data_IF_630238102751
#
_entry.id   IF_630238102751
#
_cell.length_a   1.000
_cell.length_b   1.000
_cell.length_c   1.000
_cell.angle_alpha   90.00
_cell.angle_beta   90.00
_cell.angle_gamma   90.00
#
_symmetry.space_group_name_H-M   'P 1'
#
loop_
_entity.id
_entity.type
_entity.pdbx_description
1 polymer ?
#
# COMPACT_ATOMS: atom_id res chain seq x y z
N UNK A 1 -15.37 -18.38 4.82
CA UNK A 1 -14.48 -18.23 3.38
C UNK A 1 -13.93 -17.34 3.34
N UNK A 2 -14.45 -15.87 2.88
CA UNK A 2 -13.27 -14.39 2.84
C UNK A 2 -12.60 -14.03 3.65
N UNK A 3 -12.33 -14.51 5.38
CA UNK A 3 -11.98 -13.94 6.23
C UNK A 3 -10.34 -15.39 5.96
N UNK A 4 -11.08 -16.51 5.64
CA UNK A 4 -9.31 -17.22 5.43
C UNK A 4 -8.58 -16.59 4.09
N UNK A 5 -9.23 -16.44 3.16
CA UNK A 5 -9.03 -15.66 1.92
C UNK A 5 -8.13 -14.61 2.25
N UNK A 6 -8.66 -13.56 2.84
CA UNK A 6 -7.79 -12.74 3.69
C UNK A 6 -6.64 -13.09 4.40
N UNK A 7 -7.07 -13.70 4.88
CA UNK A 7 -5.63 -14.11 6.03
C UNK A 7 -4.58 -14.48 5.47
N UNK A 8 -4.84 -15.33 4.64
CA UNK A 8 -3.73 -16.00 3.83
C UNK A 8 -2.71 -14.79 2.73
N UNK A 9 -4.04 -14.25 2.18
CA UNK A 9 -3.48 -12.59 1.41
C UNK A 9 -2.87 -12.19 2.06
N UNK A 10 -3.22 -11.84 3.11
CA UNK A 10 -2.58 -10.88 3.93
C UNK A 10 -0.90 -11.29 4.57
N UNK A 11 -1.07 -12.48 4.79
CA UNK A 11 0.25 -13.24 4.59
C UNK A 11 1.46 -13.30 3.88
N UNK A 12 0.86 -14.10 2.85
CA UNK A 12 1.75 -13.82 1.46
C UNK A 12 2.41 -12.77 1.08
N UNK A 13 1.42 -11.33 1.34
CA UNK A 13 1.95 -10.45 0.46
C UNK A 13 2.44 -9.27 1.25
N UNK A 14 2.39 -9.83 2.39
CA UNK A 14 3.42 -8.77 3.33
C UNK A 14 4.82 -9.22 2.98
N UNK A 15 5.00 -10.65 3.45
CA UNK A 15 6.11 -10.99 2.75
C UNK A 15 6.42 -10.39 1.81
N UNK A 16 6.03 -10.54 0.61
CA UNK A 16 6.34 -10.00 -0.82
C UNK A 16 6.44 -8.39 -0.59
N UNK A 17 5.66 -7.43 0.34
CA UNK A 17 5.79 -6.42 0.37
C UNK A 17 7.47 -6.03 1.25
N UNK A 18 7.50 -7.01 2.22
CA UNK A 18 8.51 -6.90 2.89
C UNK A 18 9.85 -6.85 2.41
N UNK A 19 10.30 -8.00 1.30
CA UNK A 19 11.50 -8.54 0.84
C UNK A 19 11.59 -7.15 -0.44
N UNK A 20 10.63 -6.88 -1.30
CA UNK A 20 10.50 -5.62 -2.49
C UNK A 20 10.23 -4.45 -2.26
N UNK A 21 10.02 -4.04 -0.80
CA UNK A 21 10.25 -2.91 -0.10
C UNK A 21 8.78 -2.20 -0.12
N UNK A 22 8.14 -2.43 -1.46
CA UNK A 22 6.92 -1.89 -1.45
C UNK A 22 5.45 -2.84 -2.47
N UNK A 23 4.43 -2.54 -2.47
CA UNK A 23 3.49 -3.37 -3.51
C UNK A 23 2.40 -4.37 -2.84
N UNK A 24 2.75 -5.57 -1.97
CA UNK A 24 2.17 -5.82 -1.58
C UNK A 24 0.58 -5.54 -1.06
N UNK A 25 0.83 -4.25 -0.19
CA UNK A 25 -0.63 -4.12 -0.42
C UNK A 25 -1.62 -3.63 -1.15
N UNK A 26 -1.05 -3.87 -2.39
CA UNK A 26 -1.92 -3.65 -3.74
C UNK A 26 -2.58 -5.10 -4.17
N UNK A 27 -1.68 -5.85 -4.04
CA UNK A 27 -2.56 -7.37 -4.10
C UNK A 27 -3.52 -7.70 -2.59
N UNK A 28 -3.22 -7.16 -1.87
CA UNK A 28 -4.27 -7.24 -1.03
C UNK A 28 -5.42 -6.54 -0.72
N UNK A 29 -5.22 -5.44 -0.85
CA UNK A 29 -6.42 -4.84 -1.35
C UNK A 29 -7.19 -4.92 -2.69
N UNK A 30 -6.37 -5.62 -3.98
CA UNK A 30 -7.67 -6.31 -4.82
C UNK A 30 -7.94 -7.48 -4.85
N UNK A 31 -7.48 -7.90 -3.19
CA UNK A 31 -7.92 -9.32 -2.41
C UNK A 31 -9.43 -9.02 -1.89
N UNK A 32 -9.34 -8.06 -1.21
CA UNK A 32 -10.00 -7.69 -0.46
C UNK A 32 -11.25 -6.87 -1.24
N UNK A 33 -11.06 -6.56 -1.67
CA UNK A 33 -11.86 -5.90 -2.96
C UNK A 33 -12.53 -6.94 -3.70
N UNK A 34 -12.54 -7.81 -3.77
CA UNK A 34 -13.53 -9.17 -4.28
C UNK A 34 -14.78 -9.33 -3.77
N UNK A 35 -14.22 -9.32 -2.52
CA UNK A 35 -15.49 -9.18 -1.30
C UNK A 35 -16.43 -8.29 -0.60
N UNK A 36 -15.64 -6.88 -0.95
CA UNK A 36 -16.38 -5.33 -0.58
C UNK A 36 -16.41 -4.21 -1.36
N UNK A 37 -17.18 -3.82 -1.31
CA UNK A 37 -17.33 -2.02 -2.16
C UNK A 37 -16.15 -1.87 -1.82
N UNK A 38 -15.23 -0.91 -2.64
CA UNK A 38 -13.94 0.22 -2.54
C UNK A 38 -14.34 0.60 -1.22
N UNK A 39 -15.41 1.69 -1.18
CA UNK A 39 -15.14 2.52 -0.24
C UNK A 39 -15.00 1.64 1.40
N UNK A 40 -15.10 0.13 1.27
CA UNK A 40 -15.04 -0.61 2.41
C UNK A 40 -14.06 -1.44 2.53
N UNK A 41 -13.12 -1.72 1.35
CA UNK A 41 -11.56 -2.30 1.13
C UNK A 41 -10.98 -1.53 1.58
N UNK A 42 -10.78 -0.19 0.91
CA UNK A 42 -9.59 0.78 0.84
C UNK A 42 -9.67 1.38 2.39
N UNK A 43 -10.67 1.16 3.20
CA UNK A 43 -10.02 1.27 4.72
C UNK A 43 -9.83 0.12 5.59
N UNK A 44 -10.44 -0.98 5.53
CA UNK A 44 -10.15 -2.12 6.03
C UNK A 44 -8.48 -2.80 5.45
N UNK A 45 -8.24 -2.33 4.07
CA UNK A 45 -6.98 -2.92 4.21
C UNK A 45 -5.83 -1.80 4.63
N UNK A 46 -6.54 -0.57 4.32
CA UNK A 46 -5.63 0.57 5.37
C UNK A 46 -5.15 0.00 6.75
N UNK A 47 -6.36 -0.62 7.49
CA UNK A 47 -6.25 -0.94 9.04
C UNK A 47 -4.95 -2.42 8.96
N UNK A 48 -4.88 -3.61 8.42
CA UNK A 48 -4.05 -4.38 7.92
C UNK A 48 -2.26 -4.13 7.69
N UNK A 49 -2.28 -2.85 6.66
CA UNK A 49 -1.29 -2.34 5.92
C UNK A 49 -0.49 -1.46 7.41
N UNK A 50 -1.81 -0.37 8.22
CA UNK A 50 -0.92 0.12 9.00
C UNK A 50 -0.48 -0.68 10.12
N UNK A 51 -0.29 -2.34 10.47
CA UNK A 51 0.04 -3.06 11.36
C UNK A 51 1.00 -3.81 10.70
N UNK A 52 1.04 -4.11 9.27
CA UNK A 52 2.22 -4.65 8.44
C UNK A 52 3.48 -3.55 8.45
N UNK A 53 2.93 -2.37 7.93
CA UNK A 53 4.04 -1.52 7.98
C UNK A 53 4.96 -0.99 9.48
N UNK A 54 3.97 -0.98 10.44
CA UNK A 54 4.66 -0.44 11.70
C UNK A 54 5.08 -1.64 12.58
N UNK A 55 4.69 -3.08 12.53
CA UNK A 55 5.92 -4.24 12.15
C UNK A 55 7.43 -3.88 11.76
N UNK A 56 7.30 -3.59 10.06
CA UNK A 56 8.62 -3.24 9.30
C UNK A 56 9.32 -2.19 10.19
N UNK A 57 8.73 -1.58 10.18
CA UNK A 57 9.25 0.26 10.88
C UNK A 57 9.85 -0.31 12.10
N UNK A 58 9.13 -0.66 13.28
CA UNK A 58 9.97 -1.34 14.17
C UNK A 58 10.80 -2.21 14.49
N UNK A 59 10.92 -2.94 13.51
CA UNK A 59 12.11 -3.84 13.14
C UNK A 59 13.30 -3.40 12.55
N UNK A 60 12.87 -2.27 11.61
CA UNK A 60 13.78 -1.59 11.03
C UNK A 60 14.21 -0.40 11.48
N UNK A 61 14.02 0.30 12.88
CA UNK A 61 13.79 1.64 13.32
C UNK A 61 15.20 2.01 13.16
N UNK A 62 16.55 1.31 12.76
CA UNK A 62 17.66 2.47 12.92
C UNK A 62 18.14 2.47 11.28
N UNK A 63 17.23 2.24 10.67
CA UNK A 63 17.90 1.98 9.05
C UNK A 63 16.76 3.35 8.44
N UNK A 64 16.00 3.86 9.62
CA UNK A 64 14.90 5.05 9.05
C UNK A 64 15.21 6.32 9.05
N UNK A 65 15.17 6.95 7.39
CA UNK A 65 15.75 8.05 7.47
C UNK A 65 14.55 9.12 7.86
N UNK A 66 14.21 9.57 9.44
CA UNK A 66 13.67 10.77 9.68
C UNK A 66 13.40 11.79 8.88
N UNK A 67 14.45 12.34 8.53
CA UNK A 67 14.55 13.84 7.90
C UNK A 67 13.22 13.31 6.55
N UNK A 68 13.11 12.41 5.71
CA UNK A 68 12.05 11.97 4.80
C UNK A 68 11.15 11.30 5.01
N UNK A 69 10.57 11.07 5.98
CA UNK A 69 10.04 10.49 7.03
C UNK A 69 8.99 12.26 7.54
N UNK A 70 9.58 13.28 8.01
CA UNK A 70 9.23 14.21 8.63
C UNK A 70 8.81 15.02 7.32
N UNK A 71 9.57 15.40 6.31
CA UNK A 71 8.89 15.76 5.30
C UNK A 71 8.03 15.44 4.54
N UNK A 72 7.48 14.20 4.55
CA UNK A 72 6.21 13.09 3.47
C UNK A 72 5.26 13.83 4.97
N UNK A 73 5.31 13.44 5.36
CA UNK A 73 4.20 13.55 7.04
C UNK A 73 3.34 15.03 6.94
N UNK A 74 3.90 15.91 6.53
CA UNK A 74 3.41 17.31 6.56
C UNK A 74 2.22 17.56 5.41
N UNK A 75 2.02 16.72 4.12
CA UNK A 75 0.86 16.84 4.05
C UNK A 75 -0.02 15.53 3.50
N UNK A 76 0.44 14.45 4.08
CA UNK A 76 -0.08 12.89 3.85
C UNK A 76 -1.85 13.23 4.48
N UNK A 77 -1.66 13.55 5.99
CA UNK A 77 -3.14 13.89 6.23
C UNK A 77 -3.93 14.69 5.09
N UNK A 78 -3.86 16.25 5.05
CA UNK A 78 -4.66 16.62 4.43
C UNK A 78 -5.03 16.35 2.84
N UNK A 79 -4.07 15.60 2.43
CA UNK A 79 -4.36 14.84 1.05
C UNK A 79 -4.98 13.74 0.93
N UNK A 80 -4.90 12.66 1.81
CA UNK A 80 -5.95 11.85 2.60
C UNK A 80 -7.12 12.33 2.72
N UNK A 81 -7.82 13.62 3.13
CA UNK A 81 -8.72 13.92 3.55
C UNK A 81 -9.37 13.95 1.64
N UNK A 82 -8.82 14.98 0.76
CA UNK A 82 -9.05 14.73 -0.54
C UNK A 82 -9.43 13.69 -1.02
N UNK A 83 -8.22 12.53 -0.53
CA UNK A 83 -8.68 11.58 -1.11
C UNK A 83 -9.91 10.37 -0.90
N UNK A 84 -10.13 10.55 0.11
CA UNK A 84 -11.56 10.11 0.32
C UNK A 84 -12.55 10.69 0.10
N UNK A 85 -12.50 12.23 0.24
CA UNK A 85 -13.66 12.89 -0.70
C UNK A 85 -13.87 12.46 -2.38
N UNK A 86 -12.63 12.38 -3.17
CA UNK A 86 -13.08 11.78 -4.15
C UNK A 86 -13.40 10.48 -4.07
N UNK A 87 -12.82 9.31 -3.50
CA UNK A 87 -12.97 8.10 -3.02
C UNK A 87 -14.74 7.68 -2.99
N UNK A 88 -15.44 8.55 -2.17
CA UNK A 88 -17.20 8.22 -1.63
C UNK A 88 -17.78 8.84 -2.47
N UNK A 89 -17.38 10.37 -3.71
CA UNK A 89 -18.02 11.06 -4.63
C UNK A 89 -18.02 10.25 -6.08
N UNK A 90 -17.43 9.16 -6.10
CA UNK A 90 -17.63 8.61 -7.72
C UNK A 90 -18.10 7.16 -7.30
N UNK A 91 -19.12 6.76 -8.14
CA UNK A 91 -19.82 5.39 -8.31
C UNK A 91 -18.58 4.24 -8.07
N UNK A 92 -18.91 3.01 -7.24
CA UNK A 92 -18.03 2.14 -7.19
C UNK A 92 -17.25 1.25 -8.02
N UNK A 93 -18.55 1.44 -8.90
CA UNK A 93 -17.85 1.03 -10.36
C UNK A 93 -17.24 1.57 -11.38
N UNK A 94 -16.51 2.88 -10.85
CA UNK A 94 -15.25 3.86 -11.14
C UNK A 94 -14.02 3.37 -10.69
N UNK A 95 -14.55 3.35 -9.33
CA UNK A 95 -13.42 2.91 -8.44
C UNK A 95 -12.92 1.67 -9.02
N UNK A 96 -13.73 0.61 -9.47
CA UNK A 96 -13.20 -0.71 -9.39
C UNK A 96 -12.31 -0.93 -10.90
N UNK A 97 -12.42 0.19 -11.82
CA UNK A 97 -12.19 0.36 -12.82
C UNK A 97 -10.67 1.30 -12.54
N UNK A 98 -10.80 2.13 -11.57
CA UNK A 98 -9.45 2.84 -11.69
C UNK A 98 -8.58 2.20 -10.99
N UNK A 99 -9.36 1.11 -9.84
CA UNK A 99 -8.24 0.11 -9.11
C UNK A 99 -7.91 -0.81 -10.17
N UNK A 100 -8.20 -1.33 -10.84
CA UNK A 100 -8.40 -2.69 -12.20
C UNK A 100 -7.57 -2.19 -12.64
N UNK A 101 -7.60 -0.27 -13.52
CA UNK A 101 -6.22 0.05 -14.60
C UNK A 101 -5.26 0.06 -13.61
N UNK A 102 -4.94 0.91 -12.20
CA UNK A 102 -3.73 1.25 -11.73
C UNK A 102 -3.07 -0.18 -11.60
N UNK A 103 -3.75 -0.99 -11.06
CA UNK A 103 -2.85 -2.41 -10.52
C UNK A 103 -2.67 -3.09 -12.26
N UNK A 104 -3.06 -3.21 -13.36
CA UNK A 104 -2.37 -3.17 -14.60
C UNK A 104 -1.37 -2.63 -14.78
N UNK A 105 -1.14 -1.39 -15.14
CA UNK A 105 -0.41 -0.72 -15.49
C UNK A 105 1.35 -0.43 -14.73
N UNK A 106 0.83 -0.69 -13.13
CA UNK A 106 1.64 -0.70 -12.38
C UNK A 106 2.46 -1.96 -12.25
N UNK A 107 1.76 -3.45 -12.71
CA UNK A 107 2.53 -4.59 -13.03
C UNK A 107 3.23 -4.89 -14.46
N UNK A 108 2.57 -3.99 -15.30
CA UNK A 108 2.67 -4.00 -16.75
C UNK A 108 3.86 -3.28 -17.53
N UNK A 109 3.26 -1.89 -16.48
CA UNK A 109 4.37 -1.03 -17.08
C UNK A 109 5.15 0.00 -16.25
N UNK A 110 6.06 -0.60 -15.22
CA UNK A 110 6.63 0.24 -14.28
C UNK A 110 7.91 1.14 -14.62
N UNK A 111 7.77 1.12 -15.91
CA UNK A 111 8.94 2.19 -16.73
C UNK A 111 8.10 3.56 -16.31
N UNK A 112 6.65 3.34 -16.40
CA UNK A 112 6.25 4.54 -16.22
C UNK A 112 6.32 5.30 -15.19
N UNK A 113 6.66 4.71 -13.78
CA UNK A 113 6.47 5.30 -12.73
C UNK A 113 8.14 5.57 -11.99
N UNK A 114 9.46 5.39 -13.38
CA UNK A 114 10.46 5.22 -12.54
C UNK A 114 10.43 6.86 -12.81
N UNK A 115 11.31 7.23 -11.29
CA UNK A 115 11.83 8.34 -11.42
C UNK A 115 13.28 8.79 -12.29
N UNK A 116 13.32 9.54 -13.50
CA UNK A 116 13.71 9.59 -14.54
C UNK A 116 15.22 10.83 -13.79
N UNK A 117 14.85 11.60 -12.96
CA UNK A 117 16.08 12.24 -12.47
C UNK A 117 16.93 11.58 -11.45
N UNK A 118 18.15 12.63 -11.21
CA UNK A 118 19.50 11.98 -10.74
C UNK A 118 18.77 11.64 -9.76
N UNK A 119 19.81 11.47 -8.86
CA UNK A 119 20.34 10.67 -7.65
C UNK A 119 20.61 11.43 -6.49
N UNK A 120 19.52 12.82 -6.32
CA UNK A 120 19.53 13.39 -5.15
C UNK A 120 19.13 14.11 -5.52
N UNK A 121 17.63 14.06 -4.74
CA UNK A 121 16.09 14.43 -4.74
C UNK A 121 16.64 14.92 -2.57
N UNK A 122 16.63 16.31 -2.98
CA UNK A 122 16.45 16.97 -1.90
C UNK A 122 15.41 16.66 -0.99
N UNK A 123 15.64 16.52 0.88
CA UNK A 123 14.60 15.65 1.24
C UNK A 123 12.96 16.65 1.56
N UNK A 124 13.10 18.00 1.09
CA UNK A 124 12.33 18.78 0.80
C UNK A 124 11.29 18.27 -0.30
N UNK A 125 12.02 17.81 -1.69
CA UNK A 125 10.86 17.06 -2.01
C UNK A 125 9.96 15.66 -1.65
N UNK A 126 10.09 15.02 -0.64
CA UNK A 126 9.27 14.32 -0.01
C UNK A 126 8.21 14.91 0.50
N UNK A 127 7.87 15.97 0.87
CA UNK A 127 6.48 16.57 0.73
C UNK A 127 5.78 16.36 -0.62
N UNK A 128 6.24 16.62 -1.71
CA UNK A 128 5.17 16.23 -2.36
C UNK A 128 5.04 14.62 -2.89
N UNK A 129 5.52 14.04 -2.27
CA UNK A 129 5.48 12.61 -2.26
C UNK A 129 4.57 12.24 -1.25
N UNK A 130 4.70 12.90 -0.34
CA UNK A 130 3.32 13.13 1.02
C UNK A 130 2.34 12.90 0.26
N UNK A 131 1.86 14.33 -0.05
CA UNK A 131 0.46 14.28 -0.64
C UNK A 131 0.67 13.73 -1.60
N UNK A 132 1.09 12.72 -2.57
CA UNK A 132 0.56 11.97 -3.70
C UNK A 132 0.40 11.15 -2.96
N UNK A 133 1.02 10.55 -1.25
CA UNK A 133 0.88 9.12 -0.63
C UNK A 133 -0.14 8.97 -0.25
N UNK A 134 -0.86 10.45 0.51
CA UNK A 134 -1.66 10.76 0.71
C UNK A 134 -2.88 10.35 0.45
N UNK A 135 -2.97 11.14 -0.80
CA UNK A 135 -4.19 11.14 -1.76
C UNK A 135 -4.34 9.68 -2.49
N UNK A 136 -3.73 9.37 -3.19
CA UNK A 136 -3.60 7.92 -3.92
C UNK A 136 -3.90 6.76 -3.03
N UNK A 137 -3.42 7.06 -1.81
CA UNK A 137 -3.60 5.40 -0.95
C UNK A 137 -4.76 6.24 -0.31
N UNK A 138 -5.65 7.11 -0.34
CA UNK A 138 -7.00 7.12 -0.12
C UNK A 138 -7.94 6.81 -0.98
N UNK A 139 -7.69 7.53 -2.12
CA UNK A 139 -8.46 7.61 -3.09
C UNK A 139 -8.38 5.79 -3.88
N UNK A 140 -7.80 5.62 -4.31
CA UNK A 140 -7.01 3.76 -5.21
C UNK A 140 -6.72 2.93 -4.00
N UNK A 141 -6.30 3.56 -3.02
CA UNK A 141 -6.12 2.05 -1.95
C UNK A 141 -4.39 2.04 -2.05
N UNK A 142 -3.87 2.78 -3.05
CA UNK A 142 -2.74 2.64 -3.83
C UNK A 142 -1.46 3.34 -3.78
N UNK A 143 -0.43 4.32 -2.68
CA UNK A 143 0.37 4.79 -3.27
C UNK A 143 1.53 4.06 -3.61
N UNK A 144 2.51 3.04 -3.00
CA UNK A 144 3.64 2.27 -3.14
C UNK A 144 4.08 2.51 -4.25
N UNK A 145 3.87 2.04 -5.79
CA UNK A 145 4.69 2.29 -6.74
C UNK A 145 4.88 3.84 -7.47
N UNK A 146 3.70 4.98 -7.16
CA UNK A 146 4.03 6.01 -7.04
C UNK A 146 5.47 6.15 -6.63
N UNK A 147 5.11 6.13 -5.23
CA UNK A 147 6.11 6.94 -4.18
C UNK A 147 7.51 5.88 -3.87
N UNK A 148 7.55 4.84 -4.19
CA UNK A 148 8.74 4.01 -3.96
C UNK A 148 9.69 4.67 -4.48
N UNK A 149 10.01 5.09 -6.23
CA UNK A 149 11.25 5.65 -6.36
C UNK A 149 11.80 6.93 -5.70
N UNK A 150 10.82 7.83 -5.04
CA UNK A 150 11.35 8.65 -4.68
C UNK A 150 12.14 8.40 -3.40
N UNK A 151 11.50 7.25 -2.50
CA UNK A 151 11.77 6.98 -1.75
C UNK A 151 13.34 5.82 -1.63
N UNK A 152 13.65 5.57 -2.88
CA UNK A 152 14.66 4.70 -3.43
C UNK A 152 15.82 6.16 -3.32
N UNK A 153 15.57 6.85 -4.06
CA UNK A 153 15.99 8.05 -4.24
C UNK A 153 16.70 8.92 -3.25
N UNK A 154 16.28 9.25 -2.32
CA UNK A 154 16.50 9.54 -1.28
C UNK A 154 16.85 8.46 0.12
N UNK A 155 17.07 7.51 -0.27
CA UNK A 155 17.83 6.43 0.82
C UNK A 155 19.21 5.82 0.56
N UNK A 156 20.30 5.54 1.40
CA UNK A 156 21.58 5.12 0.87
C UNK A 156 21.60 3.59 0.07
N UNK A 157 20.76 2.60 0.94
CA UNK A 157 20.87 1.28 1.11
C UNK A 157 19.05 0.95 0.58
N UNK A 158 19.10 -0.18 0.07
CA UNK A 158 17.99 -1.05 -0.62
C UNK A 158 16.76 -1.05 1.00
N UNK A 159 17.77 -1.37 2.28
CA UNK A 159 16.95 -1.58 3.74
C UNK A 159 16.53 -0.44 4.35
N UNK A 160 17.42 0.60 3.90
CA UNK A 160 16.76 2.29 4.57
C UNK A 160 15.57 2.68 3.13
N UNK A 161 15.60 2.15 2.22
CA UNK A 161 14.47 2.14 1.30
C UNK A 161 13.30 1.85 1.89
N UNK A 162 13.63 0.11 2.37
CA UNK A 162 12.00 -0.45 2.75
C UNK A 162 12.19 0.06 4.17
N UNK A 163 12.62 0.71 5.45
CA UNK A 163 12.60 1.16 6.50
C UNK A 163 11.59 2.58 6.29
N UNK A 164 12.60 3.09 5.66
CA UNK A 164 11.60 4.64 5.47
C UNK A 164 10.14 4.44 5.13
N UNK A 165 10.18 4.05 3.70
CA UNK A 165 9.05 3.73 3.27
C UNK A 165 7.95 3.24 4.44
N UNK A 166 8.06 2.08 4.69
CA UNK A 166 7.33 1.90 5.81
C UNK A 166 6.87 2.96 7.25
N UNK A 167 7.81 2.94 7.40
CA UNK A 167 7.08 4.22 8.12
C UNK A 167 6.01 5.81 8.12
N UNK A 168 6.50 6.00 6.44
CA UNK A 168 5.91 7.06 6.13
C UNK A 168 4.56 6.37 5.41
N UNK A 169 4.49 4.77 5.54
CA UNK A 169 3.21 4.49 5.17
C UNK A 169 2.46 4.15 6.65
N UNK A 170 3.17 3.99 7.82
CA UNK A 170 2.60 4.31 8.97
C UNK A 170 1.55 5.27 9.12
N UNK A 171 2.56 6.60 8.66
CA UNK A 171 1.69 7.78 9.05
C UNK A 171 0.58 7.49 7.74
N UNK A 172 0.59 6.91 6.29
CA UNK A 172 -0.40 7.32 5.29
C UNK A 172 -1.61 6.35 5.52
N UNK A 173 -1.47 5.54 6.50
CA UNK A 173 -2.40 4.33 6.77
C UNK A 173 -2.78 4.94 8.27
N UNK A 174 -2.77 5.57 9.09
CA UNK A 174 -3.14 5.93 10.01
C UNK A 174 -4.22 7.19 9.43
N UNK A 175 -3.68 7.97 8.79
CA UNK A 175 -4.23 9.57 8.12
C UNK A 175 -5.47 8.91 7.35
N UNK A 176 -5.19 8.07 6.30
CA UNK A 176 -6.37 7.30 5.76
C UNK A 176 -7.45 6.51 7.01
N UNK A 177 -7.18 5.91 7.58
CA UNK A 177 -7.75 5.32 8.25
C UNK A 177 -9.38 6.54 9.47
N UNK A 178 -8.06 7.42 9.74
CA UNK A 178 -8.81 8.81 10.28
C UNK A 178 -9.96 9.19 9.42
N UNK A 179 -9.56 9.46 7.87
CA UNK A 179 -10.03 10.20 7.15
C UNK A 179 -11.26 9.51 6.39
N UNK A 180 -11.21 8.41 6.52
CA UNK A 180 -12.33 7.33 6.60
C UNK A 180 -13.19 7.63 7.56
N UNK A 181 -13.14 7.22 8.87
CA UNK A 181 -13.63 7.59 10.02
C UNK A 181 -14.56 8.53 10.27
N UNK A 182 -13.96 9.50 9.58
CA UNK A 182 -14.75 10.77 9.47
C UNK A 182 -15.61 11.09 8.93
N UNK A 183 -15.42 10.10 7.68
CA UNK A 183 -16.79 10.33 6.64
C UNK A 183 -17.64 8.86 7.11
N UNK A 184 -17.51 8.19 7.78
CA UNK A 184 -18.82 7.77 8.95
C UNK A 184 -18.28 6.45 8.70
N UNK A 185 -16.83 6.02 7.98
CA UNK A 185 -16.83 4.58 8.35
C UNK A 185 -16.19 3.82 9.60
N UNK A 186 -16.85 2.43 9.67
CA UNK A 186 -16.77 1.75 11.64
C UNK A 186 -15.62 0.88 11.20
N UNK A 187 -14.39 0.74 11.42
CA UNK A 187 -13.93 -0.46 11.35
C UNK A 187 -14.76 -1.51 12.44
N UNK A 188 -15.34 -1.28 13.51
CA UNK A 188 -16.00 -2.21 14.33
C UNK A 188 -16.68 -3.29 13.65
N UNK A 189 -17.33 -3.05 12.25
CA UNK A 189 -18.14 -3.76 11.73
C UNK A 189 -17.93 -4.89 10.90
N UNK A 190 -16.07 -4.49 10.46
CA UNK A 190 -15.48 -5.89 10.04
C UNK A 190 -14.42 -6.02 10.68
N UNK A 191 -14.18 -6.05 12.03
CA UNK A 191 -13.18 -6.87 13.03
C UNK A 191 -12.57 -7.89 12.78
N UNK A 192 -13.70 -8.72 12.50
CA UNK A 192 -13.07 -10.48 12.18
C UNK A 192 -11.93 -10.54 10.70
N UNK A 193 -12.68 -9.87 10.05
CA UNK A 193 -11.78 -10.12 8.85
C UNK A 193 -10.04 -9.15 8.94
N UNK A 194 -10.79 -7.64 9.14
CA UNK A 194 -9.28 -7.31 9.91
C UNK A 194 -7.90 -7.73 10.88
N UNK A 195 -9.19 -8.53 12.27
CA UNK A 195 -8.06 -9.01 13.03
C UNK A 195 -7.36 -10.37 12.17
N UNK A 196 -8.29 -11.03 11.76
CA UNK A 196 -7.42 -12.23 11.25
C UNK A 196 -6.40 -11.50 10.06
N UNK A 197 -6.86 -10.91 9.15
CA UNK A 197 -5.90 -9.57 7.99
C UNK A 197 -4.61 -9.27 9.31
N UNK A 198 -4.62 -8.64 10.29
CA UNK A 198 -3.71 -8.34 10.96
C UNK A 198 -3.04 -9.46 11.26
N UNK A 199 -3.20 -10.53 11.92
CA UNK A 199 -2.10 -11.24 12.57
C UNK A 199 -1.37 -12.39 10.79
N UNK A 200 -1.91 -11.78 10.11
CA UNK A 200 -1.77 -12.76 8.60
C UNK A 200 -0.27 -11.55 7.80
N UNK A 201 -0.81 -10.42 8.31
CA UNK A 201 0.27 -9.39 7.66
C UNK A 201 1.42 -9.15 8.47
N UNK A 202 1.27 -9.33 9.93
CA UNK A 202 2.13 -9.27 11.08
C UNK A 202 3.25 -10.64 11.36
N UNK A 203 3.11 -11.49 10.92
CA UNK A 203 3.44 -13.01 10.11
C UNK A 203 4.43 -12.96 9.81
N UNK A 204 3.94 -12.21 8.37
CA UNK A 204 4.24 -11.78 6.75
C UNK A 204 5.30 -10.82 6.75
N UNK A 205 5.07 -9.50 7.53
CA UNK A 205 5.94 -8.79 7.64
C UNK A 205 7.39 -9.12 8.38
N UNK A 206 7.29 -9.90 9.91
CA UNK A 206 7.89 -10.71 10.56
C UNK A 206 8.72 -11.07 9.56
N UNK A 207 8.22 -12.09 9.12
CA UNK A 207 9.52 -13.13 7.88
C UNK A 207 9.93 -12.59 7.09
N UNK A 208 9.13 -12.20 5.81
CA UNK A 208 9.84 -11.23 5.31
C UNK A 208 10.85 -9.97 5.17
N UNK A 209 10.55 -9.57 6.74
CA UNK A 209 11.78 -8.17 6.77
C UNK A 209 13.16 -9.70 7.15
N UNK A 210 13.29 -10.65 7.89
CA UNK A 210 14.11 -11.63 8.00
C UNK A 210 14.60 -11.81 6.97
N UNK A 211 14.20 -12.58 6.09
CA UNK A 211 14.53 -12.73 4.55
C UNK A 211 15.02 -11.64 3.61
N UNK A 212 14.73 -9.90 4.02
CA UNK A 212 15.46 -9.08 3.58
C UNK A 212 16.67 -9.17 3.20
N UNK A 213 16.87 -9.01 2.19
CA UNK A 213 18.20 -9.04 1.63
C UNK A 213 18.99 -10.61 0.79
N UNK A 214 18.07 -11.41 1.75
CA UNK A 214 18.67 -12.82 0.78
C UNK A 214 17.98 -13.68 -0.12
N UNK A 215 16.86 -13.15 -0.80
CA UNK A 215 16.24 -13.41 -1.83
C UNK A 215 16.63 -12.83 -2.64
N UNK A 216 16.88 -13.47 -3.93
CA UNK A 216 17.04 -12.63 -5.51
C UNK A 216 15.43 -13.50 -6.01
N UNK A 217 14.61 -12.67 -6.23
CA UNK A 217 13.28 -13.75 -6.77
C UNK A 217 12.61 -13.12 -7.95
N UNK A 218 13.45 -13.31 -9.00
CA UNK A 218 12.37 -12.77 -10.30
C UNK A 218 10.97 -13.78 -10.21
N UNK A 219 11.26 -15.31 -9.88
CA UNK A 219 10.30 -16.08 -10.01
C UNK A 219 8.84 -15.52 -9.10
N UNK A 220 8.90 -15.08 -7.65
CA UNK A 220 8.26 -14.38 -7.04
C UNK A 220 7.35 -13.60 -7.57
N UNK A 221 8.18 -12.35 -8.01
CA UNK A 221 7.53 -11.36 -8.93
C UNK A 221 6.82 -12.17 -9.62
N UNK A 222 7.20 -12.92 -11.06
CA UNK A 222 5.98 -13.15 -11.80
C UNK A 222 4.95 -13.74 -11.25
N UNK A 223 5.02 -14.84 -10.30
CA UNK A 223 4.29 -15.54 -9.78
C UNK A 223 2.63 -14.18 -9.09
N UNK A 224 3.17 -13.47 -8.64
CA UNK A 224 2.60 -12.32 -7.93
C UNK A 224 1.98 -11.03 -8.84
N UNK A 225 2.96 -11.40 -9.95
CA UNK A 225 2.29 -10.22 -11.49
C UNK A 225 0.91 -11.11 -12.05
N UNK A 226 0.99 -12.52 -11.85
CA UNK A 226 -0.03 -12.99 -12.61
C UNK A 226 -1.06 -12.91 -11.87
N UNK A 227 -1.34 -13.45 -10.63
CA UNK A 227 -2.57 -13.24 -9.88
C UNK A 227 -2.84 -12.21 -9.66
N UNK A 228 -1.91 -10.95 -9.78
CA UNK A 228 -2.27 -9.01 -9.94
C UNK A 228 -3.07 -9.12 -10.95
N UNK A 229 -2.38 -10.07 -12.34
CA UNK A 229 -3.33 -9.52 -13.32
C UNK A 229 -4.83 -10.32 -13.40
N UNK A 230 -4.64 -11.43 -12.80
CA UNK A 230 -6.13 -11.89 -12.74
C UNK A 230 -7.31 -11.25 -11.88
N UNK A 231 -6.62 -10.40 -10.77
CA UNK A 231 -7.39 -9.99 -9.97
C UNK A 231 -8.02 -8.52 -10.05
N UNK A 232 -7.23 -7.97 -11.33
CA UNK A 232 -7.37 -6.86 -11.76
C UNK A 232 -8.33 -6.86 -12.68
N UNK A 233 -8.46 -7.95 -13.83
CA UNK A 233 -9.45 -7.90 -14.49
C UNK A 233 -10.65 -8.43 -13.83
N UNK A 234 -10.83 -8.75 -13.04
CA UNK A 234 -11.71 -9.61 -12.17
C UNK A 234 -12.74 -7.95 -12.04
N UNK A 235 -11.93 -7.22 -11.14
CA UNK A 235 -12.07 -5.90 -10.98
C UNK A 235 -12.77 -5.06 -11.58
N UNK A 236 -12.38 -5.33 -13.42
CA UNK A 236 -12.87 -4.69 -14.51
C UNK A 236 -14.13 -5.19 -14.78
N UNK A 237 -14.22 -6.30 -14.79
CA UNK A 237 -15.14 -7.36 -15.34
C UNK A 237 -16.30 -6.57 -14.55
N UNK A 238 -16.31 -6.74 -12.69
CA UNK A 238 -17.37 -6.25 -11.79
C UNK A 238 -17.44 -4.88 -12.46
N UNK A 239 -16.61 -3.83 -12.78
CA UNK A 239 -16.98 -2.34 -12.88
C UNK A 239 -18.15 -2.72 -14.40
N UNK A 240 -18.05 -3.20 -15.51
CA UNK A 240 -18.59 -3.06 -16.49
C UNK A 240 -19.70 -4.17 -16.35
N UNK A 241 -20.28 -4.79 -15.74
CA UNK A 241 -21.24 -6.04 -15.23
C UNK A 241 -21.89 -5.45 -14.00
#
# INVERSE_FOLDING_TARGET
MEVAVVGFAALATSILSAVAGLGGGIILLAVVAQFFAPTVAIPIQGAMQFVSNGSRAAILRREISWPAVGWSSLLIFPASLLGVIVATSIPDAATRLLLGVFVLVVGWKPSLLKWRGGRQLPDRAMLGVGAASGFLNSTVGASGPVTSPFFKAVTSTHIAFVATAAASQVVAHTSKIVAFTIDGFSLADHLDVIAVGCVGVTLGSVIGTRLLGKISDDRLAQVFKLVLTALALRLIIQALT
#
